data_IF_803796831164
#
_entry.id   IF_803796831164
#
_cell.length_a   1.000
_cell.length_b   1.000
_cell.length_c   1.000
_cell.angle_alpha   90.00
_cell.angle_beta   90.00
_cell.angle_gamma   90.00
#
_symmetry.space_group_name_H-M   'P 1'
#
loop_
_entity.id
_entity.type
_entity.pdbx_description
1 polymer ?
2 polymer ?
3 non-polymer ?
4 water ?
#
# COMPACT_ATOMS: atom_id res chain seq x y z
N UNK A 1 17.64 -30.41 -14.54
CA UNK A 1 17.88 -31.72 -13.96
C UNK A 1 18.27 -31.61 -12.49
N UNK A 2 19.09 -32.54 -11.99
CA UNK A 2 19.69 -32.42 -10.65
C UNK A 2 20.44 -31.10 -10.51
N UNK A 3 21.19 -30.74 -11.55
CA UNK A 3 22.02 -29.52 -11.55
C UNK A 3 21.20 -28.25 -11.32
N UNK A 4 20.11 -28.08 -12.08
CA UNK A 4 19.32 -26.88 -11.97
C UNK A 4 18.63 -26.75 -10.59
N UNK A 5 18.25 -27.89 -10.02
CA UNK A 5 17.69 -27.90 -8.69
C UNK A 5 18.69 -27.43 -7.61
N UNK A 6 19.93 -27.90 -7.67
CA UNK A 6 20.90 -27.50 -6.67
C UNK A 6 21.35 -26.04 -6.91
N UNK A 7 21.46 -25.68 -8.19
CA UNK A 7 21.81 -24.33 -8.55
C UNK A 7 20.76 -23.35 -8.03
N UNK A 8 19.49 -23.74 -8.08
CA UNK A 8 18.43 -22.85 -7.63
C UNK A 8 18.47 -22.57 -6.15
N UNK A 9 19.10 -23.50 -5.43
CA UNK A 9 19.26 -23.45 -3.99
C UNK A 9 20.52 -22.77 -3.48
N UNK A 10 21.33 -22.25 -4.40
CA UNK A 10 22.55 -21.49 -4.04
C UNK A 10 22.26 -20.18 -3.32
N UNK A 11 23.29 -19.58 -2.75
CA UNK A 11 23.20 -18.19 -2.32
C UNK A 11 22.92 -17.34 -3.54
N UNK A 12 21.81 -16.59 -3.55
CA UNK A 12 21.45 -15.76 -4.70
C UNK A 12 21.09 -14.37 -4.26
N UNK A 13 21.64 -13.39 -5.00
CA UNK A 13 21.32 -11.99 -4.76
C UNK A 13 20.80 -11.41 -6.06
N UNK A 14 19.57 -10.85 -5.99
CA UNK A 14 18.88 -10.27 -7.16
C UNK A 14 18.96 -8.75 -7.01
N UNK A 15 19.19 -8.04 -8.11
CA UNK A 15 19.34 -6.59 -8.08
C UNK A 15 18.44 -5.88 -9.05
N UNK A 16 17.80 -4.81 -8.55
CA UNK A 16 17.12 -3.82 -9.44
C UNK A 16 18.09 -2.73 -9.75
N UNK A 17 18.33 -2.49 -11.04
CA UNK A 17 19.25 -1.44 -11.48
C UNK A 17 18.48 -0.26 -12.06
N UNK A 18 18.92 0.94 -11.71
CA UNK A 18 18.45 2.16 -12.38
C UNK A 18 19.69 2.81 -13.04
N UNK A 19 19.59 3.16 -14.31
CA UNK A 19 20.73 3.79 -14.98
C UNK A 19 21.00 5.22 -14.43
N UNK A 20 22.26 5.67 -14.55
CA UNK A 20 22.51 7.08 -14.19
C UNK A 20 21.64 8.04 -14.99
N UNK A 21 21.16 9.09 -14.33
CA UNK A 21 20.24 10.04 -14.94
C UNK A 21 20.76 10.56 -16.26
N UNK A 22 22.07 10.82 -16.33
CA UNK A 22 22.72 11.46 -17.48
C UNK A 22 23.11 10.51 -18.60
N UNK A 23 23.14 9.21 -18.31
CA UNK A 23 23.66 8.23 -19.27
C UNK A 23 22.54 7.90 -20.21
N UNK A 24 22.86 7.78 -21.50
CA UNK A 24 21.83 7.40 -22.44
C UNK A 24 21.44 5.93 -22.27
N UNK A 25 20.21 5.60 -22.64
CA UNK A 25 19.81 4.19 -22.68
C UNK A 25 20.74 3.36 -23.56
N UNK A 26 21.18 3.89 -24.70
CA UNK A 26 22.07 3.17 -25.61
C UNK A 26 23.36 2.77 -24.92
N UNK A 27 23.95 3.71 -24.17
CA UNK A 27 25.20 3.47 -23.50
C UNK A 27 25.00 2.48 -22.35
N UNK A 28 23.90 2.66 -21.63
CA UNK A 28 23.59 1.76 -20.50
C UNK A 28 23.52 0.33 -20.97
N UNK A 29 22.87 0.06 -22.11
CA UNK A 29 22.82 -1.30 -22.65
C UNK A 29 24.23 -1.83 -22.92
N UNK A 30 25.09 -1.01 -23.52
CA UNK A 30 26.46 -1.44 -23.78
C UNK A 30 27.22 -1.76 -22.48
N UNK A 31 27.05 -0.92 -21.46
CA UNK A 31 27.74 -1.15 -20.17
C UNK A 31 27.20 -2.39 -19.43
N UNK A 32 25.90 -2.68 -19.57
CA UNK A 32 25.39 -3.99 -19.06
C UNK A 32 26.12 -5.16 -19.69
N UNK A 33 26.28 -5.15 -21.02
CA UNK A 33 27.03 -6.19 -21.73
C UNK A 33 28.51 -6.24 -21.21
N UNK A 34 29.17 -5.08 -21.08
CA UNK A 34 30.55 -5.07 -20.59
C UNK A 34 30.56 -5.73 -19.19
N UNK A 35 29.58 -5.38 -18.38
CA UNK A 35 29.55 -5.89 -17.00
C UNK A 35 29.41 -7.41 -17.00
N UNK A 36 28.58 -7.95 -17.88
CA UNK A 36 28.48 -9.40 -18.02
C UNK A 36 29.81 -10.04 -18.49
N UNK A 37 30.44 -9.41 -19.48
CA UNK A 37 31.72 -9.91 -19.96
C UNK A 37 32.76 -9.93 -18.84
N UNK A 38 32.77 -8.88 -18.02
CA UNK A 38 33.70 -8.79 -16.90
C UNK A 38 33.46 -9.87 -15.83
N UNK A 39 32.23 -10.42 -15.78
CA UNK A 39 31.91 -11.46 -14.80
C UNK A 39 32.58 -12.81 -15.11
N UNK A 40 33.05 -13.03 -16.35
CA UNK A 40 33.66 -14.32 -16.71
C UNK A 40 34.90 -14.57 -15.85
N UNK A 41 34.92 -15.74 -15.20
CA UNK A 41 36.03 -16.09 -14.30
C UNK A 41 36.13 -15.34 -12.97
N UNK A 42 35.09 -14.57 -12.60
CA UNK A 42 35.07 -13.84 -11.36
C UNK A 42 35.23 -14.81 -10.18
N UNK A 43 36.26 -14.60 -9.32
CA UNK A 43 36.46 -15.61 -8.27
C UNK A 43 35.26 -15.76 -7.35
N UNK A 44 34.88 -17.02 -7.11
CA UNK A 44 33.81 -17.35 -6.18
C UNK A 44 32.40 -17.29 -6.78
N UNK A 45 32.27 -16.71 -7.97
CA UNK A 45 30.94 -16.50 -8.61
C UNK A 45 30.58 -17.71 -9.47
N UNK A 46 29.43 -18.33 -9.19
CA UNK A 46 28.99 -19.44 -10.00
C UNK A 46 28.28 -18.97 -11.27
N UNK A 47 27.49 -17.91 -11.19
CA UNK A 47 26.69 -17.48 -12.37
C UNK A 47 26.34 -16.03 -12.19
N UNK A 48 26.29 -15.31 -13.30
CA UNK A 48 25.82 -13.95 -13.36
C UNK A 48 24.84 -13.81 -14.51
N UNK A 49 23.77 -13.05 -14.30
CA UNK A 49 22.89 -12.72 -15.39
C UNK A 49 22.48 -11.27 -15.27
N UNK A 50 22.38 -10.60 -16.43
CA UNK A 50 21.87 -9.24 -16.46
C UNK A 50 20.90 -9.12 -17.63
N UNK A 51 19.76 -8.49 -17.39
CA UNK A 51 18.74 -8.34 -18.40
C UNK A 51 18.16 -6.94 -18.36
N UNK A 52 17.70 -6.46 -19.53
CA UNK A 52 17.00 -5.20 -19.52
C UNK A 52 15.54 -5.35 -19.14
N UNK A 53 14.99 -4.32 -18.52
CA UNK A 53 13.53 -4.23 -18.39
C UNK A 53 12.94 -3.71 -19.70
N UNK A 54 12.18 -4.55 -20.39
CA UNK A 54 11.63 -4.22 -21.75
C UNK A 54 10.20 -3.79 -21.68
N UNK A 55 9.50 -4.21 -20.65
CA UNK A 55 8.07 -3.90 -20.52
C UNK A 55 7.64 -3.74 -19.07
N UNK A 56 6.64 -2.88 -18.85
CA UNK A 56 6.08 -2.60 -17.53
C UNK A 56 4.56 -2.68 -17.60
N UNK A 57 4.04 -3.90 -17.74
CA UNK A 57 2.57 -4.02 -17.82
C UNK A 57 1.90 -3.55 -16.52
N UNK A 58 0.77 -2.86 -16.64
CA UNK A 58 0.11 -2.32 -15.46
C UNK A 58 -1.30 -2.88 -15.30
N UNK A 59 -1.72 -3.73 -16.24
CA UNK A 59 -3.04 -4.36 -16.15
C UNK A 59 -2.97 -5.69 -15.39
N UNK A 60 -2.68 -5.56 -14.10
CA UNK A 60 -2.50 -6.71 -13.20
C UNK A 60 -3.82 -7.15 -12.56
N UNK A 61 -3.93 -8.41 -12.15
CA UNK A 61 -5.16 -8.87 -11.51
C UNK A 61 -5.08 -8.64 -10.00
N UNK A 62 -3.87 -8.25 -9.60
CA UNK A 62 -3.54 -7.93 -8.23
C UNK A 62 -3.33 -6.41 -8.21
N UNK A 63 -3.67 -5.70 -7.12
CA UNK A 63 -3.23 -4.29 -7.11
C UNK A 63 -1.77 -4.06 -7.52
N UNK A 64 -1.59 -3.08 -8.39
CA UNK A 64 -0.30 -2.77 -8.98
C UNK A 64 0.57 -2.05 -7.99
N UNK A 65 1.84 -2.44 -7.91
CA UNK A 65 2.84 -1.79 -7.07
C UNK A 65 3.79 -0.95 -7.92
N UNK A 66 3.76 0.36 -7.71
CA UNK A 66 4.63 1.28 -8.44
C UNK A 66 5.95 1.41 -7.70
N UNK A 67 7.04 0.99 -8.36
CA UNK A 67 8.38 1.15 -7.82
C UNK A 67 9.24 2.17 -8.60
N UNK A 68 8.60 2.97 -9.46
CA UNK A 68 9.35 3.85 -10.35
C UNK A 68 9.95 3.05 -11.50
N UNK A 69 10.90 3.66 -12.22
CA UNK A 69 11.44 3.09 -13.45
C UNK A 69 12.69 2.29 -13.07
N UNK A 70 12.66 1.01 -13.41
CA UNK A 70 13.82 0.14 -13.26
C UNK A 70 14.32 -0.19 -14.65
N UNK A 71 15.64 -0.09 -14.90
CA UNK A 71 16.19 -0.30 -16.22
C UNK A 71 16.74 -1.67 -16.52
N UNK A 72 17.27 -2.34 -15.50
CA UNK A 72 17.79 -3.66 -15.68
C UNK A 72 17.68 -4.46 -14.39
N UNK A 73 17.80 -5.77 -14.51
CA UNK A 73 17.80 -6.69 -13.37
C UNK A 73 19.04 -7.61 -13.45
N UNK A 74 19.80 -7.61 -12.36
CA UNK A 74 21.02 -8.41 -12.24
C UNK A 74 20.86 -9.50 -11.20
N UNK A 75 21.62 -10.58 -11.33
CA UNK A 75 21.49 -11.69 -10.37
C UNK A 75 22.81 -12.44 -10.28
N UNK A 76 23.24 -12.71 -9.04
CA UNK A 76 24.47 -13.47 -8.77
C UNK A 76 24.15 -14.74 -8.03
N UNK A 77 24.80 -15.83 -8.40
CA UNK A 77 24.72 -17.12 -7.70
C UNK A 77 26.11 -17.46 -7.13
N UNK A 78 26.13 -17.89 -5.86
CA UNK A 78 27.35 -18.40 -5.18
C UNK A 78 27.07 -19.75 -4.62
N UNK A 79 27.97 -20.70 -4.86
CA UNK A 79 27.69 -22.10 -4.54
C UNK A 79 27.77 -22.40 -3.06
N UNK A 80 28.44 -21.56 -2.31
CA UNK A 80 28.64 -21.84 -0.88
C UNK A 80 29.08 -20.61 -0.14
N UNK A 81 29.03 -20.69 1.19
CA UNK A 81 29.54 -19.62 2.01
C UNK A 81 31.03 -19.32 1.72
N UNK A 82 31.82 -20.39 1.57
CA UNK A 82 33.24 -20.23 1.32
C UNK A 82 33.45 -19.49 -0.01
N UNK A 83 32.64 -19.80 -1.03
CA UNK A 83 32.84 -19.16 -2.33
C UNK A 83 32.41 -17.70 -2.28
N UNK A 84 31.35 -17.40 -1.53
CA UNK A 84 30.96 -16.03 -1.35
C UNK A 84 32.09 -15.24 -0.70
N UNK A 85 32.79 -15.83 0.27
CA UNK A 85 33.89 -15.11 0.91
C UNK A 85 35.13 -14.93 0.01
N UNK A 86 35.40 -15.91 -0.85
CA UNK A 86 36.43 -15.76 -1.89
C UNK A 86 36.11 -14.55 -2.76
N UNK A 87 34.84 -14.45 -3.16
CA UNK A 87 34.39 -13.32 -3.96
C UNK A 87 34.57 -11.99 -3.25
N UNK A 88 34.11 -11.92 -1.99
CA UNK A 88 34.13 -10.71 -1.19
C UNK A 88 35.58 -10.26 -0.94
N UNK A 89 36.51 -11.21 -0.93
CA UNK A 89 37.94 -10.91 -0.66
C UNK A 89 38.75 -10.61 -1.93
N UNK A 90 38.14 -10.81 -3.10
CA UNK A 90 38.82 -10.73 -4.39
C UNK A 90 39.05 -9.30 -4.90
N UNK A 91 40.28 -9.02 -5.32
CA UNK A 91 40.59 -7.75 -5.99
C UNK A 91 39.95 -7.62 -7.36
N UNK A 92 39.78 -8.75 -8.04
CA UNK A 92 39.06 -8.81 -9.30
C UNK A 92 37.60 -8.33 -9.13
N UNK A 93 36.96 -8.74 -8.03
CA UNK A 93 35.62 -8.22 -7.70
C UNK A 93 35.59 -6.70 -7.46
N UNK A 94 36.64 -6.18 -6.82
CA UNK A 94 36.66 -4.76 -6.50
C UNK A 94 36.71 -3.91 -7.77
N UNK A 95 37.45 -4.39 -8.77
CA UNK A 95 37.50 -3.78 -10.11
C UNK A 95 36.12 -3.84 -10.83
N UNK A 96 35.42 -4.95 -10.63
CA UNK A 96 34.06 -5.11 -11.19
C UNK A 96 33.11 -4.11 -10.58
N UNK A 97 33.18 -3.95 -9.26
CA UNK A 97 32.38 -2.97 -8.59
C UNK A 97 32.69 -1.52 -9.04
N UNK A 98 33.97 -1.23 -9.35
CA UNK A 98 34.32 0.06 -9.95
C UNK A 98 33.56 0.32 -11.28
N UNK A 99 33.53 -0.71 -12.14
CA UNK A 99 32.72 -0.61 -13.36
C UNK A 99 31.24 -0.39 -13.03
N UNK A 100 30.70 -1.10 -12.03
CA UNK A 100 29.33 -0.87 -11.60
C UNK A 100 29.04 0.57 -11.23
N UNK A 101 30.02 1.21 -10.58
CA UNK A 101 29.88 2.59 -10.16
C UNK A 101 29.70 3.54 -11.33
N UNK A 102 30.30 3.22 -12.46
CA UNK A 102 30.11 3.98 -13.70
C UNK A 102 28.70 3.88 -14.33
N UNK A 103 28.16 2.68 -14.39
CA UNK A 103 26.91 2.53 -15.17
C UNK A 103 25.65 2.28 -14.37
N UNK A 104 25.75 2.19 -13.05
CA UNK A 104 24.57 2.02 -12.22
C UNK A 104 24.34 3.24 -11.32
N UNK A 105 23.23 3.94 -11.56
CA UNK A 105 22.85 5.09 -10.76
C UNK A 105 22.31 4.77 -9.39
N UNK A 106 21.45 3.76 -9.31
CA UNK A 106 20.82 3.35 -8.05
C UNK A 106 20.59 1.85 -8.11
N UNK A 107 20.65 1.21 -6.94
CA UNK A 107 20.61 -0.28 -6.86
C UNK A 107 19.79 -0.74 -5.66
N UNK A 108 18.90 -1.72 -5.85
CA UNK A 108 18.22 -2.41 -4.75
C UNK A 108 18.60 -3.91 -4.76
N UNK A 109 19.29 -4.39 -3.72
CA UNK A 109 19.58 -5.84 -3.61
C UNK A 109 18.54 -6.59 -2.78
N UNK A 110 18.25 -7.80 -3.21
CA UNK A 110 17.44 -8.75 -2.45
C UNK A 110 18.22 -10.02 -2.29
N UNK A 111 18.45 -10.45 -1.05
CA UNK A 111 18.98 -11.82 -0.86
C UNK A 111 17.81 -12.75 -0.73
N UNK A 112 17.69 -13.74 -1.59
CA UNK A 112 16.51 -14.58 -1.63
C UNK A 112 16.73 -15.89 -0.89
N UNK A 113 15.63 -16.60 -0.62
CA UNK A 113 15.72 -17.89 0.00
C UNK A 113 14.71 -18.81 -0.64
N UNK A 114 15.12 -20.06 -0.75
CA UNK A 114 14.34 -21.04 -1.45
C UNK A 114 13.10 -21.34 -0.62
N UNK A 115 12.04 -21.79 -1.29
CA UNK A 115 11.04 -22.64 -0.67
C UNK A 115 11.07 -23.94 -1.48
N UNK A 116 10.31 -24.96 -1.07
CA UNK A 116 10.28 -26.30 -1.72
C UNK A 116 11.15 -26.44 -2.98
N UNK B 2 -17.47 33.84 9.29
CA UNK B 2 -16.62 33.36 10.42
C UNK B 2 -15.70 32.27 9.89
N UNK B 3 -14.51 32.20 10.49
CA UNK B 3 -13.44 31.37 9.98
C UNK B 3 -13.80 29.87 10.00
N UNK B 4 -14.25 29.37 11.14
CA UNK B 4 -14.55 27.94 11.24
C UNK B 4 -15.63 27.52 10.23
N UNK B 5 -16.59 28.40 9.98
CA UNK B 5 -17.59 28.12 8.96
C UNK B 5 -17.01 27.94 7.55
N UNK B 6 -16.09 28.80 7.12
CA UNK B 6 -15.55 28.68 5.79
C UNK B 6 -14.56 27.51 5.72
N UNK B 7 -13.86 27.34 6.82
CA UNK B 7 -12.93 26.22 6.95
C UNK B 7 -13.66 24.91 6.82
N UNK B 8 -14.85 24.81 7.42
CA UNK B 8 -15.64 23.58 7.32
C UNK B 8 -16.08 23.21 5.93
N UNK B 9 -16.16 24.21 5.05
CA UNK B 9 -16.56 24.05 3.65
C UNK B 9 -15.39 23.85 2.67
N UNK B 10 -14.17 23.72 3.21
CA UNK B 10 -13.01 23.41 2.32
C UNK B 10 -13.07 22.03 1.68
N UNK B 11 -12.17 21.74 0.73
CA UNK B 11 -11.99 20.38 0.22
C UNK B 11 -11.47 19.54 1.41
N UNK B 12 -12.18 18.51 1.79
CA UNK B 12 -11.77 17.68 2.92
C UNK B 12 -11.78 16.22 2.52
N UNK B 13 -10.71 15.54 2.94
CA UNK B 13 -10.53 14.12 2.72
C UNK B 13 -10.37 13.46 4.10
N UNK B 14 -11.24 12.49 4.40
CA UNK B 14 -11.27 11.80 5.71
C UNK B 14 -10.81 10.35 5.53
N UNK B 15 -9.83 9.92 6.33
CA UNK B 15 -9.21 8.60 6.13
C UNK B 15 -9.35 7.68 7.31
N UNK B 16 -9.73 6.43 7.03
CA UNK B 16 -9.67 5.35 8.04
C UNK B 16 -8.31 4.67 7.85
N UNK B 17 -7.56 4.55 8.94
CA UNK B 17 -6.19 4.02 8.86
C UNK B 17 -6.05 2.76 9.70
N UNK B 18 -5.53 1.69 9.09
CA UNK B 18 -5.28 0.41 9.81
C UNK B 18 -3.78 0.28 9.91
N UNK B 19 -3.26 0.01 11.11
CA UNK B 19 -1.81 -0.15 11.25
C UNK B 19 -1.31 -1.40 10.50
N UNK B 20 -0.02 -1.39 10.14
CA UNK B 20 0.55 -2.60 9.53
C UNK B 20 0.42 -3.81 10.45
N UNK B 21 0.14 -4.95 9.83
CA UNK B 21 0.10 -6.25 10.43
C UNK B 21 1.27 -6.53 11.42
N UNK B 22 2.44 -6.11 11.01
CA UNK B 22 3.68 -6.41 11.75
C UNK B 22 4.05 -5.36 12.81
N UNK B 23 3.35 -4.23 12.86
CA UNK B 23 3.70 -3.15 13.76
C UNK B 23 2.87 -3.18 15.02
N UNK B 24 3.50 -2.87 16.16
CA UNK B 24 2.76 -2.76 17.41
C UNK B 24 1.83 -1.55 17.46
N UNK B 25 0.77 -1.65 18.25
CA UNK B 25 -0.04 -0.47 18.56
C UNK B 25 0.80 0.66 19.17
N UNK B 26 1.74 0.32 20.05
CA UNK B 26 2.59 1.35 20.65
C UNK B 26 3.37 2.15 19.61
N UNK B 27 4.00 1.47 18.65
CA UNK B 27 4.78 2.18 17.66
C UNK B 27 3.87 2.93 16.68
N UNK B 28 2.74 2.32 16.34
CA UNK B 28 1.75 3.02 15.45
C UNK B 28 1.34 4.37 16.06
N UNK B 29 1.07 4.42 17.36
CA UNK B 29 0.78 5.71 18.02
C UNK B 29 1.93 6.72 17.80
N UNK B 30 3.17 6.28 18.01
CA UNK B 30 4.31 7.16 17.80
C UNK B 30 4.36 7.68 16.36
N UNK B 31 4.10 6.80 15.40
CA UNK B 31 4.22 7.21 13.99
C UNK B 31 3.06 8.12 13.60
N UNK B 32 1.90 7.99 14.24
CA UNK B 32 0.81 8.97 14.00
C UNK B 32 1.30 10.37 14.39
N UNK B 33 1.94 10.49 15.56
CA UNK B 33 2.47 11.78 16.03
C UNK B 33 3.54 12.32 15.09
N UNK B 34 4.45 11.45 14.66
CA UNK B 34 5.47 11.81 13.66
C UNK B 34 4.80 12.35 12.40
N UNK B 35 3.77 11.64 11.94
CA UNK B 35 3.07 12.08 10.71
C UNK B 35 2.46 13.47 10.85
N UNK B 36 1.83 13.72 11.99
CA UNK B 36 1.33 15.06 12.28
C UNK B 36 2.47 16.09 12.28
N UNK B 37 3.58 15.77 12.95
CA UNK B 37 4.67 16.75 12.99
C UNK B 37 5.19 17.05 11.59
N UNK B 38 5.24 16.05 10.74
CA UNK B 38 5.71 16.22 9.36
C UNK B 38 4.76 17.09 8.52
N UNK B 39 3.51 17.19 8.93
CA UNK B 39 2.52 17.94 8.17
C UNK B 39 2.74 19.44 8.27
N UNK B 40 3.45 19.90 9.31
CA UNK B 40 3.67 21.35 9.51
C UNK B 40 4.41 21.95 8.32
N UNK B 41 3.77 22.95 7.72
CA UNK B 41 4.34 23.62 6.56
C UNK B 41 4.15 22.91 5.23
N UNK B 42 3.36 21.84 5.22
CA UNK B 42 3.16 21.06 4.00
C UNK B 42 2.55 21.93 2.88
N UNK B 43 3.20 21.99 1.70
CA UNK B 43 2.68 22.91 0.69
C UNK B 43 1.23 22.57 0.31
N UNK B 44 0.38 23.60 0.25
CA UNK B 44 -1.02 23.46 -0.14
C UNK B 44 -1.98 22.93 0.90
N UNK B 45 -1.48 22.45 2.03
CA UNK B 45 -2.32 21.87 3.08
C UNK B 45 -2.75 22.90 4.08
N UNK B 46 -4.06 23.07 4.27
CA UNK B 46 -4.53 24.01 5.27
C UNK B 46 -4.52 23.44 6.66
N UNK B 47 -4.88 22.16 6.81
CA UNK B 47 -4.95 21.58 8.16
C UNK B 47 -4.82 20.08 8.05
N UNK B 48 -4.17 19.47 9.04
CA UNK B 48 -4.15 18.01 9.14
C UNK B 48 -4.53 17.63 10.58
N UNK B 49 -5.35 16.59 10.72
CA UNK B 49 -5.68 15.98 12.03
C UNK B 49 -5.50 14.46 11.98
N UNK B 50 -4.94 13.89 13.05
CA UNK B 50 -4.87 12.44 13.19
C UNK B 50 -5.22 12.12 14.62
N UNK B 51 -6.07 11.11 14.79
CA UNK B 51 -6.55 10.68 16.11
C UNK B 51 -6.58 9.17 16.16
N UNK B 52 -6.31 8.59 17.34
CA UNK B 52 -6.50 7.17 17.47
C UNK B 52 -7.96 6.82 17.70
N UNK B 53 -8.35 5.62 17.28
CA UNK B 53 -9.60 5.05 17.69
C UNK B 53 -9.41 4.44 19.09
N UNK B 54 -10.04 5.02 20.10
CA UNK B 54 -9.90 4.56 21.49
C UNK B 54 -11.04 3.64 21.94
N UNK B 55 -12.20 3.72 21.30
CA UNK B 55 -13.35 2.91 21.68
C UNK B 55 -14.20 2.58 20.49
N UNK B 56 -14.80 1.39 20.55
CA UNK B 56 -15.68 0.86 19.52
C UNK B 56 -17.00 0.39 20.12
N UNK B 57 -17.84 1.33 20.53
CA UNK B 57 -19.15 0.94 21.13
C UNK B 57 -20.02 0.23 20.11
N UNK B 58 -20.74 -0.81 20.56
CA UNK B 58 -21.63 -1.57 19.66
C UNK B 58 -23.09 -1.50 20.07
N UNK B 59 -23.36 -0.78 21.16
CA UNK B 59 -24.72 -0.54 21.69
C UNK B 59 -25.38 0.65 21.00
N UNK B 60 -25.58 0.53 19.68
CA UNK B 60 -26.07 1.63 18.87
C UNK B 60 -27.62 1.60 18.82
N UNK B 61 -28.19 2.78 18.56
CA UNK B 61 -29.63 3.04 18.46
C UNK B 61 -30.20 2.44 17.17
N UNK B 62 -29.51 2.63 16.06
CA UNK B 62 -29.85 1.89 14.86
C UNK B 62 -28.81 0.80 14.71
N UNK B 63 -29.03 -0.10 13.75
CA UNK B 63 -28.19 -1.27 13.57
C UNK B 63 -26.72 -0.91 13.46
N UNK B 64 -25.89 -1.76 14.04
CA UNK B 64 -24.45 -1.57 14.07
C UNK B 64 -23.85 -2.02 12.74
N UNK B 65 -22.90 -1.24 12.20
CA UNK B 65 -22.19 -1.55 10.97
C UNK B 65 -20.76 -1.98 11.33
N UNK B 66 -20.42 -3.23 11.05
CA UNK B 66 -19.08 -3.74 11.29
C UNK B 66 -18.17 -3.43 10.11
N UNK B 67 -17.10 -2.67 10.36
CA UNK B 67 -16.12 -2.37 9.30
C UNK B 67 -14.77 -2.98 9.62
N UNK B 68 -14.75 -3.89 10.59
CA UNK B 68 -13.50 -4.45 11.10
C UNK B 68 -12.76 -3.47 12.01
N UNK B 69 -11.46 -3.72 12.24
CA UNK B 69 -10.64 -2.90 13.14
C UNK B 69 -9.99 -1.71 12.43
N UNK B 70 -10.36 -0.51 12.88
CA UNK B 70 -9.75 0.72 12.40
C UNK B 70 -8.97 1.31 13.56
N UNK B 71 -7.71 1.67 13.28
CA UNK B 71 -6.81 2.10 14.34
C UNK B 71 -6.68 3.60 14.50
N UNK B 72 -6.86 4.37 13.43
CA UNK B 72 -6.79 5.82 13.55
C UNK B 72 -7.63 6.44 12.46
N UNK B 73 -7.89 7.75 12.64
CA UNK B 73 -8.63 8.54 11.65
C UNK B 73 -7.80 9.77 11.33
N UNK B 74 -7.57 9.99 10.03
CA UNK B 74 -6.78 11.15 9.55
C UNK B 74 -7.72 12.05 8.75
N UNK B 75 -7.40 13.34 8.67
CA UNK B 75 -8.22 14.24 7.85
C UNK B 75 -7.38 15.39 7.35
N UNK B 76 -7.54 15.73 6.05
CA UNK B 76 -6.82 16.84 5.42
C UNK B 76 -7.81 17.87 4.93
N UNK B 77 -7.47 19.15 5.10
CA UNK B 77 -8.25 20.30 4.61
C UNK B 77 -7.40 21.02 3.55
N UNK B 78 -7.99 21.26 2.38
CA UNK B 78 -7.34 22.09 1.33
C UNK B 78 -8.28 23.22 1.03
N UNK B 79 -7.72 24.41 0.95
CA UNK B 79 -8.56 25.57 0.85
C UNK B 79 -9.21 25.76 -0.52
N UNK B 80 -8.62 25.16 -1.54
CA UNK B 80 -9.06 25.35 -2.92
C UNK B 80 -8.44 24.28 -3.79
N UNK B 81 -9.03 24.12 -4.98
CA UNK B 81 -8.50 23.16 -5.95
C UNK B 81 -7.05 23.49 -6.33
N UNK B 82 -6.68 24.77 -6.43
CA UNK B 82 -5.30 25.10 -6.78
C UNK B 82 -4.37 24.70 -5.65
N UNK B 83 -4.81 24.87 -4.38
CA UNK B 83 -3.95 24.43 -3.27
C UNK B 83 -3.78 22.94 -3.22
N UNK B 84 -4.87 22.20 -3.48
CA UNK B 84 -4.72 20.76 -3.62
C UNK B 84 -3.70 20.36 -4.70
N UNK B 85 -3.75 21.07 -5.82
CA UNK B 85 -2.81 20.84 -6.91
C UNK B 85 -1.34 21.13 -6.50
N UNK B 86 -1.09 22.22 -5.77
CA UNK B 86 0.23 22.56 -5.17
C UNK B 86 0.74 21.39 -4.31
N UNK B 87 -0.13 20.90 -3.44
CA UNK B 87 0.18 19.75 -2.59
C UNK B 87 0.55 18.51 -3.41
N UNK B 88 -0.27 18.19 -4.41
CA UNK B 88 -0.08 16.96 -5.18
C UNK B 88 1.22 17.00 -5.98
N UNK B 89 1.61 18.19 -6.43
CA UNK B 89 2.84 18.36 -7.22
C UNK B 89 4.11 18.40 -6.35
N UNK B 90 3.94 18.60 -5.05
CA UNK B 90 5.04 18.85 -4.10
C UNK B 90 5.96 17.65 -3.79
N UNK B 91 7.28 17.85 -3.88
CA UNK B 91 8.29 16.89 -3.40
C UNK B 91 8.20 16.61 -1.91
N UNK B 92 7.92 17.67 -1.14
CA UNK B 92 7.74 17.56 0.30
C UNK B 92 6.61 16.57 0.63
N UNK B 93 5.52 16.62 -0.13
CA UNK B 93 4.41 15.67 0.06
C UNK B 93 4.83 14.22 -0.25
N UNK B 94 5.63 14.02 -1.29
CA UNK B 94 6.09 12.66 -1.61
C UNK B 94 6.92 12.04 -0.45
N UNK B 95 7.74 12.84 0.20
CA UNK B 95 8.44 12.42 1.44
C UNK B 95 7.47 12.05 2.59
N UNK B 96 6.41 12.84 2.74
CA UNK B 96 5.38 12.55 3.74
C UNK B 96 4.69 11.24 3.41
N UNK B 97 4.42 11.02 2.13
CA UNK B 97 3.78 9.81 1.70
C UNK B 97 4.66 8.57 1.92
N UNK B 98 5.96 8.74 1.78
CA UNK B 98 6.92 7.68 2.09
C UNK B 98 6.80 7.25 3.56
N UNK B 99 6.71 8.23 4.46
CA UNK B 99 6.47 7.93 5.89
C UNK B 99 5.13 7.22 6.08
N UNK B 100 4.09 7.72 5.39
CA UNK B 100 2.79 7.05 5.35
C UNK B 100 2.86 5.57 5.04
N UNK B 101 3.67 5.22 4.04
CA UNK B 101 3.81 3.82 3.61
C UNK B 101 4.41 2.94 4.71
N UNK B 102 5.22 3.54 5.57
CA UNK B 102 5.85 2.82 6.68
C UNK B 102 4.81 2.49 7.77
N UNK B 103 3.97 3.46 8.15
CA UNK B 103 3.13 3.23 9.33
C UNK B 103 1.66 2.96 9.07
N UNK B 104 1.23 3.06 7.80
CA UNK B 104 -0.16 2.79 7.43
C UNK B 104 -0.23 1.52 6.61
N UNK B 105 -0.90 0.51 7.15
CA UNK B 105 -1.04 -0.81 6.52
C UNK B 105 -2.10 -0.80 5.43
N UNK B 106 -3.24 -0.18 5.74
CA UNK B 106 -4.39 -0.10 4.82
C UNK B 106 -5.11 1.21 5.07
N UNK B 107 -5.67 1.76 4.00
CA UNK B 107 -6.26 3.12 3.95
C UNK B 107 -7.67 3.09 3.29
N UNK B 108 -8.66 3.80 3.86
CA UNK B 108 -9.90 4.11 3.13
C UNK B 108 -10.11 5.60 3.11
N UNK B 109 -10.04 6.26 1.95
CA UNK B 109 -10.32 7.72 1.85
C UNK B 109 -11.78 7.99 1.53
N UNK B 110 -12.30 9.06 2.11
CA UNK B 110 -13.62 9.59 1.76
C UNK B 110 -13.45 11.07 1.44
N UNK B 111 -13.84 11.50 0.25
CA UNK B 111 -13.96 12.94 -0.04
C UNK B 111 -15.35 13.39 0.40
N UNK B 112 -15.42 14.35 1.30
CA UNK B 112 -16.72 14.75 1.86
C UNK B 112 -17.26 16.00 1.22
N UNK B 113 -18.55 16.27 1.43
CA UNK B 113 -19.19 17.43 0.82
C UNK B 113 -20.05 18.04 1.88
N UNK B 114 -19.98 19.35 1.99
CA UNK B 114 -20.60 20.05 3.10
C UNK B 114 -22.08 20.04 2.86
N UNK B 115 -22.85 20.15 3.95
CA UNK B 115 -24.29 20.36 3.89
C UNK B 115 -24.45 21.73 4.52
N UNK B 116 -25.67 22.28 4.57
CA UNK B 116 -25.88 23.66 5.05
C UNK B 116 -24.80 24.16 6.04
N UNK C 8 -12.64 21.47 30.57
CA UNK C 8 -12.75 19.98 30.44
C UNK C 8 -11.76 19.40 29.45
N UNK C 9 -11.82 18.09 29.26
CA UNK C 9 -11.01 17.45 28.20
C UNK C 9 -11.95 16.92 27.10
N UNK C 10 -11.71 17.34 25.85
CA UNK C 10 -12.71 17.17 24.76
C UNK C 10 -12.87 15.69 24.39
N UNK C 11 -14.12 15.28 24.22
CA UNK C 11 -14.50 13.95 23.83
C UNK C 11 -15.08 14.07 22.40
N UNK C 12 -14.65 13.23 21.48
CA UNK C 12 -15.15 13.29 20.08
C UNK C 12 -15.57 11.87 19.67
N UNK C 13 -16.75 11.74 19.04
CA UNK C 13 -17.22 10.50 18.49
C UNK C 13 -17.56 10.74 17.04
N UNK C 14 -16.94 9.95 16.17
CA UNK C 14 -17.19 10.04 14.74
C UNK C 14 -18.01 8.87 14.27
N UNK C 15 -18.92 9.10 13.34
CA UNK C 15 -19.84 8.05 12.87
C UNK C 15 -19.85 7.89 11.37
N UNK C 16 -19.78 6.67 10.92
CA UNK C 16 -20.05 6.33 9.51
C UNK C 16 -21.53 5.98 9.39
N UNK C 17 -22.23 6.70 8.52
CA UNK C 17 -23.67 6.49 8.34
C UNK C 17 -23.92 5.84 7.00
N UNK C 18 -24.86 4.89 6.98
CA UNK C 18 -25.37 4.27 5.75
C UNK C 18 -26.85 4.50 5.74
N UNK C 19 -27.40 5.00 4.63
CA UNK C 19 -28.83 5.31 4.60
C UNK C 19 -29.66 4.00 4.57
N UNK C 20 -30.94 4.09 4.95
CA UNK C 20 -31.85 2.92 4.80
C UNK C 20 -31.98 2.60 3.32
N UNK C 21 -32.01 1.32 3.00
CA UNK C 21 -32.17 0.88 1.60
C UNK C 21 -33.45 1.49 0.98
N UNK C 22 -34.48 1.67 1.81
CA UNK C 22 -35.78 2.15 1.35
C UNK C 22 -35.83 3.67 1.11
N UNK C 23 -34.79 4.38 1.52
CA UNK C 23 -34.79 5.82 1.40
C UNK C 23 -33.92 6.28 0.25
N UNK C 24 -34.42 7.19 -0.57
CA UNK C 24 -33.60 7.70 -1.67
C UNK C 24 -32.41 8.51 -1.21
N UNK C 25 -31.40 8.56 -2.04
CA UNK C 25 -30.24 9.43 -1.70
C UNK C 25 -30.65 10.87 -1.45
N UNK C 26 -31.57 11.40 -2.23
CA UNK C 26 -31.98 12.78 -2.04
C UNK C 26 -32.79 12.96 -0.75
N UNK C 27 -33.63 11.99 -0.42
CA UNK C 27 -34.38 12.11 0.84
C UNK C 27 -33.38 12.04 1.98
N UNK C 28 -32.39 11.16 1.87
CA UNK C 28 -31.35 11.03 2.92
C UNK C 28 -30.62 12.35 3.13
N UNK C 29 -30.23 13.01 2.06
CA UNK C 29 -29.61 14.34 2.16
C UNK C 29 -30.50 15.33 2.92
N UNK C 30 -31.78 15.42 2.55
CA UNK C 30 -32.68 16.31 3.25
C UNK C 30 -32.79 15.95 4.74
N UNK C 31 -32.82 14.65 5.07
CA UNK C 31 -32.90 14.25 6.48
C UNK C 31 -31.62 14.53 7.23
N UNK C 32 -30.48 14.50 6.57
CA UNK C 32 -29.22 14.97 7.21
C UNK C 32 -29.35 16.44 7.61
N UNK C 33 -29.88 17.26 6.70
CA UNK C 33 -30.05 18.69 6.98
C UNK C 33 -31.03 18.85 8.16
N UNK C 34 -32.13 18.12 8.17
CA UNK C 34 -33.10 18.15 9.31
C UNK C 34 -32.39 17.74 10.60
N UNK C 35 -31.58 16.70 10.54
CA UNK C 35 -30.89 16.25 11.74
C UNK C 35 -29.94 17.33 12.30
N UNK C 36 -29.23 18.01 11.40
CA UNK C 36 -28.41 19.12 11.77
C UNK C 36 -29.19 20.25 12.40
N UNK C 37 -30.31 20.61 11.79
CA UNK C 37 -31.14 21.68 12.33
C UNK C 37 -31.66 21.33 13.73
N UNK C 38 -32.10 20.10 13.91
CA UNK C 38 -32.61 19.63 15.22
C UNK C 38 -31.54 19.74 16.30
N UNK C 39 -30.27 19.59 15.94
CA UNK C 39 -29.16 19.51 16.90
C UNK C 39 -28.86 20.84 17.57
N UNK C 40 -29.40 21.96 17.04
CA UNK C 40 -29.03 23.27 17.59
C UNK C 40 -29.34 23.38 19.08
N UNK C 41 -28.38 23.82 19.87
CA UNK C 41 -28.63 23.97 21.31
C UNK C 41 -28.88 22.66 22.06
N UNK C 42 -28.40 21.55 21.53
CA UNK C 42 -28.58 20.25 22.16
C UNK C 42 -27.84 20.24 23.51
N UNK C 43 -28.52 19.83 24.59
CA UNK C 43 -27.82 19.79 25.91
C UNK C 43 -26.53 18.95 25.84
N UNK C 44 -25.48 19.51 26.42
CA UNK C 44 -24.19 18.80 26.58
C UNK C 44 -23.33 18.71 25.34
N UNK C 45 -23.84 19.17 24.20
CA UNK C 45 -23.11 19.01 22.93
C UNK C 45 -22.35 20.29 22.60
N UNK C 46 -21.06 20.17 22.37
CA UNK C 46 -20.25 21.30 22.07
C UNK C 46 -20.35 21.68 20.58
N UNK C 47 -20.34 20.67 19.71
CA UNK C 47 -20.37 20.86 18.24
C UNK C 47 -20.98 19.61 17.63
N UNK C 48 -21.72 19.78 16.50
CA UNK C 48 -22.20 18.70 15.70
C UNK C 48 -21.83 19.04 14.26
N UNK C 49 -21.35 18.01 13.53
CA UNK C 49 -21.15 18.11 12.08
C UNK C 49 -21.69 16.92 11.36
N UNK C 50 -22.33 17.15 10.20
CA UNK C 50 -22.67 16.03 9.35
C UNK C 50 -22.38 16.43 7.91
N UNK C 51 -21.72 15.55 7.18
CA UNK C 51 -21.48 15.84 5.79
C UNK C 51 -21.74 14.59 4.98
N UNK C 52 -21.91 14.75 3.67
CA UNK C 52 -22.03 13.63 2.75
C UNK C 52 -20.72 13.09 2.28
N UNK C 53 -20.68 11.81 1.93
CA UNK C 53 -19.54 11.22 1.22
C UNK C 53 -19.77 11.45 -0.27
N UNK C 54 -18.90 12.24 -0.89
CA UNK C 54 -19.05 12.67 -2.30
C UNK C 54 -18.17 11.87 -3.22
N UNK C 55 -17.09 11.31 -2.71
CA UNK C 55 -16.11 10.63 -3.55
C UNK C 55 -15.40 9.52 -2.79
N UNK C 56 -15.07 8.45 -3.51
CA UNK C 56 -14.37 7.30 -2.99
C UNK C 56 -13.14 6.96 -3.82
N UNK C 57 -12.06 7.75 -3.70
CA UNK C 57 -10.86 7.49 -4.50
C UNK C 57 -10.25 6.14 -4.14
N UNK C 58 -9.76 5.39 -5.13
CA UNK C 58 -9.19 4.07 -4.86
C UNK C 58 -7.69 3.97 -5.14
N UNK C 59 -7.14 5.07 -5.64
CA UNK C 59 -5.74 5.19 -6.07
C UNK C 59 -4.81 5.56 -4.90
N UNK C 60 -4.78 4.69 -3.89
CA UNK C 60 -4.02 4.93 -2.67
C UNK C 60 -2.55 4.46 -2.80
N UNK C 61 -1.62 5.08 -2.06
CA UNK C 61 -0.20 4.66 -2.11
C UNK C 61 0.17 3.65 -1.03
N UNK C 62 -0.83 3.19 -0.30
CA UNK C 62 -0.73 1.97 0.49
C UNK C 62 -2.01 1.20 0.16
N UNK C 63 -2.07 -0.10 0.48
CA UNK C 63 -3.27 -0.90 0.18
C UNK C 63 -4.62 -0.22 0.54
N UNK C 64 -5.54 -0.29 -0.41
CA UNK C 64 -6.89 0.24 -0.25
C UNK C 64 -7.76 -0.67 0.64
N UNK C 65 -8.46 -0.06 1.59
CA UNK C 65 -9.38 -0.76 2.47
C UNK C 65 -10.83 -0.59 2.04
N UNK C 66 -11.48 -1.67 1.62
CA UNK C 66 -12.86 -1.55 1.18
C UNK C 66 -13.76 -1.76 2.39
N UNK C 67 -14.57 -0.76 2.72
CA UNK C 67 -15.52 -0.89 3.82
C UNK C 67 -16.96 -0.82 3.31
N UNK C 68 -17.16 -1.04 2.01
CA UNK C 68 -18.49 -0.89 1.41
C UNK C 68 -18.89 0.57 1.27
N UNK C 69 -20.18 0.80 1.01
CA UNK C 69 -20.69 2.12 0.71
C UNK C 69 -21.10 2.86 1.97
N UNK C 70 -20.44 3.98 2.22
CA UNK C 70 -20.78 4.87 3.34
C UNK C 70 -21.38 6.12 2.73
N UNK C 71 -22.53 6.56 3.27
CA UNK C 71 -23.24 7.71 2.69
C UNK C 71 -22.97 9.09 3.31
N UNK C 72 -22.65 9.09 4.60
CA UNK C 72 -22.40 10.34 5.29
C UNK C 72 -21.53 10.06 6.50
N UNK C 73 -20.99 11.15 7.03
CA UNK C 73 -20.15 11.11 8.23
C UNK C 73 -20.72 12.10 9.22
N UNK C 74 -20.94 11.65 10.45
CA UNK C 74 -21.40 12.52 11.51
C UNK C 74 -20.32 12.61 12.59
N UNK C 75 -20.30 13.70 13.35
CA UNK C 75 -19.33 13.82 14.44
C UNK C 75 -19.93 14.66 15.55
N UNK C 76 -19.71 14.19 16.79
CA UNK C 76 -20.11 14.93 18.00
C UNK C 76 -18.91 15.28 18.87
N UNK C 77 -18.89 16.49 19.37
CA UNK C 77 -17.87 16.97 20.31
C UNK C 77 -18.54 17.21 21.66
N UNK C 78 -17.89 16.80 22.76
CA UNK C 78 -18.38 17.17 24.11
C UNK C 78 -17.20 17.76 24.89
N UNK C 79 -17.41 18.90 25.54
CA UNK C 79 -16.30 19.66 26.15
C UNK C 79 -15.77 19.03 27.43
N UNK C 80 -16.52 18.10 28.03
CA UNK C 80 -16.12 17.41 29.28
C UNK C 80 -16.98 16.18 29.52
N UNK C 81 -16.55 15.33 30.46
CA UNK C 81 -17.37 14.17 30.76
C UNK C 81 -18.70 14.57 31.43
N UNK C 82 -18.72 15.70 32.13
CA UNK C 82 -20.00 16.18 32.68
C UNK C 82 -20.99 16.51 31.54
N UNK C 83 -20.48 17.22 30.52
CA UNK C 83 -21.34 17.53 29.36
C UNK C 83 -21.82 16.28 28.65
N UNK C 84 -20.97 15.25 28.52
CA UNK C 84 -21.41 14.01 27.94
C UNK C 84 -22.55 13.39 28.75
N UNK C 85 -22.43 13.42 30.10
CA UNK C 85 -23.51 12.88 30.94
C UNK C 85 -24.84 13.66 30.73
N UNK C 86 -24.74 14.99 30.68
CA UNK C 86 -25.93 15.84 30.46
C UNK C 86 -26.61 15.48 29.13
N UNK C 87 -25.80 15.31 28.10
CA UNK C 87 -26.28 14.90 26.77
C UNK C 87 -26.98 13.56 26.83
N UNK C 88 -26.39 12.56 27.51
CA UNK C 88 -26.98 11.26 27.56
C UNK C 88 -28.32 11.23 28.36
N UNK C 89 -28.42 12.13 29.33
CA UNK C 89 -29.65 12.24 30.14
C UNK C 89 -30.80 12.95 29.43
N UNK C 90 -30.51 13.67 28.35
CA UNK C 90 -31.50 14.61 27.79
C UNK C 90 -32.67 14.00 27.01
N UNK C 91 -33.88 14.46 27.33
CA UNK C 91 -35.06 14.02 26.58
C UNK C 91 -35.05 14.45 25.12
N UNK C 92 -34.58 15.67 24.84
CA UNK C 92 -34.49 16.10 23.44
C UNK C 92 -33.43 15.29 22.69
N UNK C 93 -32.34 14.89 23.35
CA UNK C 93 -31.39 14.00 22.72
C UNK C 93 -32.05 12.66 22.36
N UNK C 94 -32.85 12.10 23.26
CA UNK C 94 -33.53 10.85 22.98
C UNK C 94 -34.46 11.00 21.78
N UNK C 95 -35.14 12.12 21.68
CA UNK C 95 -36.06 12.38 20.53
C UNK C 95 -35.21 12.53 19.26
N UNK C 96 -34.04 13.17 19.39
CA UNK C 96 -33.13 13.34 18.24
C UNK C 96 -32.70 11.99 17.73
N UNK C 97 -32.34 11.07 18.64
CA UNK C 97 -31.96 9.74 18.22
C UNK C 97 -33.11 8.98 17.54
N UNK C 98 -34.38 9.25 17.90
CA UNK C 98 -35.52 8.63 17.18
C UNK C 98 -35.55 9.11 15.74
N UNK C 99 -35.28 10.41 15.49
CA UNK C 99 -35.11 10.87 14.11
C UNK C 99 -33.96 10.12 13.42
N UNK C 100 -32.88 9.87 14.15
CA UNK C 100 -31.78 9.05 13.63
C UNK C 100 -32.22 7.69 13.13
N UNK C 101 -33.12 7.04 13.87
CA UNK C 101 -33.64 5.73 13.52
C UNK C 101 -34.40 5.76 12.22
N UNK C 102 -35.01 6.89 11.89
CA UNK C 102 -35.75 7.03 10.63
C UNK C 102 -34.80 7.14 9.39
N UNK C 103 -33.71 7.89 9.51
CA UNK C 103 -32.92 8.18 8.30
C UNK C 103 -31.57 7.52 8.25
N UNK C 104 -31.18 6.81 9.31
CA UNK C 104 -29.91 6.08 9.30
C UNK C 104 -30.19 4.56 9.36
N UNK C 105 -29.79 3.83 8.33
CA UNK C 105 -30.03 2.39 8.30
C UNK C 105 -29.01 1.59 9.07
N UNK C 106 -27.76 2.04 9.07
CA UNK C 106 -26.67 1.31 9.77
C UNK C 106 -25.62 2.34 10.17
N UNK C 107 -24.89 2.09 11.27
CA UNK C 107 -24.02 3.11 11.92
C UNK C 107 -22.77 2.52 12.55
N UNK C 108 -21.57 3.02 12.20
CA UNK C 108 -20.34 2.61 12.93
C UNK C 108 -19.83 3.81 13.74
N UNK C 109 -19.86 3.75 15.09
CA UNK C 109 -19.21 4.77 15.91
C UNK C 109 -17.74 4.50 16.23
N UNK C 110 -16.95 5.56 16.21
CA UNK C 110 -15.55 5.53 16.73
C UNK C 110 -15.39 6.59 17.83
N UNK C 111 -15.07 6.16 19.05
CA UNK C 111 -14.67 7.13 20.06
C UNK C 111 -13.18 7.41 19.83
N UNK C 112 -12.80 8.68 19.63
CA UNK C 112 -11.42 8.97 19.28
C UNK C 112 -10.59 9.53 20.43
N UNK C 113 -9.27 9.50 20.28
CA UNK C 113 -8.32 10.06 21.23
C UNK C 113 -7.40 11.03 20.52
N UNK C 114 -7.20 12.21 21.12
CA UNK C 114 -6.25 13.20 20.60
C UNK C 114 -4.83 12.78 20.88
N UNK C 115 -3.95 13.10 19.94
CA UNK C 115 -2.55 12.67 20.03
C UNK C 115 -1.64 13.84 20.28
N UNK C 116 -2.13 15.03 19.92
CA UNK C 116 -1.32 16.24 20.00
C UNK C 116 -2.23 17.30 20.55
N UNK D 8 15.68 -18.58 -26.29
CA UNK D 8 16.14 -17.78 -27.47
C UNK D 8 14.97 -16.94 -27.94
N UNK D 9 13.84 -17.61 -28.12
CA UNK D 9 12.53 -16.98 -28.27
C UNK D 9 11.97 -16.80 -26.86
N UNK D 10 12.77 -17.15 -25.85
CA UNK D 10 12.33 -17.21 -24.42
C UNK D 10 11.87 -15.86 -23.86
N UNK D 11 10.65 -15.85 -23.33
CA UNK D 11 10.03 -14.69 -22.71
C UNK D 11 10.12 -14.93 -21.21
N UNK D 12 10.55 -13.89 -20.48
CA UNK D 12 10.62 -13.96 -19.01
C UNK D 12 9.94 -12.77 -18.35
N UNK D 13 9.13 -13.04 -17.33
CA UNK D 13 8.47 -11.97 -16.59
C UNK D 13 8.80 -12.19 -15.12
N UNK D 14 9.40 -11.19 -14.49
CA UNK D 14 9.79 -11.24 -13.09
C UNK D 14 8.81 -10.39 -12.29
N UNK D 15 8.40 -10.87 -11.12
CA UNK D 15 7.39 -10.21 -10.27
C UNK D 15 7.88 -9.92 -8.87
N UNK D 16 7.70 -8.69 -8.41
CA UNK D 16 7.88 -8.37 -6.97
C UNK D 16 6.54 -8.55 -6.28
N UNK D 17 6.52 -9.38 -5.24
CA UNK D 17 5.29 -9.74 -4.51
C UNK D 17 5.28 -9.14 -3.11
N UNK D 18 4.20 -8.45 -2.74
CA UNK D 18 3.99 -8.00 -1.34
C UNK D 18 2.78 -8.79 -0.80
N UNK D 19 2.87 -9.34 0.41
CA UNK D 19 1.78 -10.14 0.97
C UNK D 19 0.60 -9.23 1.37
N UNK D 20 -0.62 -9.81 1.42
CA UNK D 20 -1.77 -9.03 1.94
C UNK D 20 -1.58 -8.65 3.40
N UNK D 21 -2.12 -7.49 3.77
CA UNK D 21 -2.07 -7.04 5.16
C UNK D 21 -2.89 -7.92 6.08
N UNK D 22 -3.83 -8.70 5.52
CA UNK D 22 -4.63 -9.65 6.29
C UNK D 22 -3.93 -10.97 6.60
N UNK D 23 -2.68 -11.11 6.13
CA UNK D 23 -1.91 -12.34 6.25
C UNK D 23 -0.62 -12.10 7.03
N UNK D 24 -0.27 -13.07 7.87
CA UNK D 24 1.05 -13.07 8.49
C UNK D 24 2.11 -13.53 7.49
N UNK D 25 3.37 -13.30 7.82
CA UNK D 25 4.48 -13.78 6.99
C UNK D 25 4.44 -15.32 6.83
N UNK D 26 4.09 -16.05 7.89
CA UNK D 26 4.07 -17.51 7.79
C UNK D 26 2.92 -18.00 6.90
N UNK D 27 1.76 -17.37 7.02
CA UNK D 27 0.60 -17.69 6.18
C UNK D 27 0.97 -17.48 4.71
N UNK D 28 1.67 -16.39 4.44
CA UNK D 28 2.11 -16.04 3.07
C UNK D 28 3.10 -17.07 2.54
N UNK D 29 4.04 -17.50 3.37
CA UNK D 29 5.02 -18.48 2.97
C UNK D 29 4.32 -19.77 2.52
N UNK D 30 3.35 -20.22 3.32
CA UNK D 30 2.59 -21.42 3.01
C UNK D 30 1.83 -21.22 1.67
N UNK D 31 1.26 -20.04 1.41
CA UNK D 31 0.53 -19.86 0.15
C UNK D 31 1.47 -19.78 -1.03
N UNK D 32 2.72 -19.34 -0.85
CA UNK D 32 3.71 -19.36 -1.94
C UNK D 32 3.96 -20.81 -2.35
N UNK D 33 4.12 -21.69 -1.36
CA UNK D 33 4.28 -23.13 -1.62
C UNK D 33 3.07 -23.67 -2.36
N UNK D 34 1.86 -23.34 -1.89
CA UNK D 34 0.64 -23.79 -2.60
C UNK D 34 0.68 -23.27 -4.05
N UNK D 35 1.05 -22.00 -4.26
CA UNK D 35 1.05 -21.44 -5.62
C UNK D 35 2.00 -22.21 -6.51
N UNK D 36 3.17 -22.54 -5.96
CA UNK D 36 4.14 -23.29 -6.72
C UNK D 36 3.64 -24.68 -7.08
N UNK D 37 3.07 -25.37 -6.10
CA UNK D 37 2.48 -26.72 -6.36
C UNK D 37 1.40 -26.68 -7.43
N UNK D 38 0.54 -25.68 -7.38
CA UNK D 38 -0.52 -25.44 -8.39
C UNK D 38 0.02 -25.27 -9.79
N UNK D 39 1.22 -24.70 -9.94
CA UNK D 39 1.80 -24.34 -11.23
C UNK D 39 2.29 -25.51 -12.03
N UNK D 40 2.41 -26.69 -11.42
CA UNK D 40 2.99 -27.85 -12.10
C UNK D 40 2.18 -28.16 -13.37
N UNK D 41 2.88 -28.33 -14.48
CA UNK D 41 2.21 -28.68 -15.73
C UNK D 41 1.25 -27.64 -16.28
N UNK D 42 1.45 -26.39 -15.90
CA UNK D 42 0.66 -25.26 -16.40
C UNK D 42 0.80 -25.11 -17.91
N UNK D 43 -0.33 -25.06 -18.65
CA UNK D 43 -0.20 -24.90 -20.11
C UNK D 43 0.63 -23.67 -20.48
N UNK D 44 1.52 -23.89 -21.45
CA UNK D 44 2.38 -22.87 -22.04
C UNK D 44 3.50 -22.37 -21.19
N UNK D 45 3.56 -22.80 -19.95
CA UNK D 45 4.63 -22.35 -19.07
C UNK D 45 5.86 -23.25 -19.13
N UNK D 46 7.05 -22.68 -19.35
CA UNK D 46 8.27 -23.45 -19.42
C UNK D 46 8.87 -23.72 -18.04
N UNK D 47 8.78 -22.72 -17.17
CA UNK D 47 9.38 -22.77 -15.84
C UNK D 47 8.67 -21.74 -14.98
N UNK D 48 8.48 -22.09 -13.71
CA UNK D 48 8.02 -21.16 -12.69
C UNK D 48 8.96 -21.22 -11.48
N UNK D 49 9.28 -20.05 -10.91
CA UNK D 49 10.05 -20.02 -9.68
C UNK D 49 9.43 -19.01 -8.74
N UNK D 50 9.38 -19.34 -7.45
CA UNK D 50 8.99 -18.35 -6.45
C UNK D 50 9.96 -18.55 -5.26
N UNK D 51 10.46 -17.43 -4.75
CA UNK D 51 11.40 -17.46 -3.64
C UNK D 51 11.09 -16.32 -2.68
N UNK D 52 11.47 -16.49 -1.41
CA UNK D 52 11.24 -15.42 -0.46
C UNK D 52 12.38 -14.41 -0.47
N UNK D 53 12.08 -13.18 -0.08
CA UNK D 53 13.11 -12.20 0.18
C UNK D 53 13.57 -12.40 1.64
N UNK D 54 14.79 -12.87 1.80
CA UNK D 54 15.31 -13.17 3.15
C UNK D 54 16.11 -12.02 3.72
N UNK D 55 16.72 -11.21 2.87
CA UNK D 55 17.53 -10.11 3.35
C UNK D 55 17.52 -8.90 2.45
N UNK D 56 17.72 -7.75 3.06
CA UNK D 56 17.72 -6.46 2.38
C UNK D 56 18.95 -5.65 2.71
N UNK D 57 20.13 -6.07 2.17
CA UNK D 57 21.42 -5.36 2.41
C UNK D 57 21.30 -3.89 2.02
N UNK D 58 21.89 -3.00 2.79
CA UNK D 58 21.82 -1.58 2.37
C UNK D 58 23.19 -0.93 2.17
N UNK D 59 24.25 -1.69 2.37
CA UNK D 59 25.61 -1.19 2.13
C UNK D 59 26.03 -1.46 0.68
N UNK D 60 25.37 -0.75 -0.23
CA UNK D 60 25.69 -0.83 -1.66
C UNK D 60 26.82 0.16 -1.96
N UNK D 61 27.59 -0.12 -3.01
CA UNK D 61 28.67 0.80 -3.43
C UNK D 61 28.21 1.90 -4.38
N UNK D 62 26.95 1.83 -4.84
CA UNK D 62 26.30 2.97 -5.51
C UNK D 62 25.04 3.31 -4.72
N UNK D 63 24.39 4.45 -5.01
CA UNK D 63 23.24 4.85 -4.19
C UNK D 63 22.16 3.75 -4.05
N UNK D 64 21.71 3.55 -2.83
CA UNK D 64 20.69 2.53 -2.51
C UNK D 64 19.29 2.98 -2.93
N UNK D 65 18.54 2.07 -3.56
CA UNK D 65 17.18 2.34 -4.01
C UNK D 65 16.16 1.68 -3.08
N UNK D 66 15.35 2.50 -2.40
CA UNK D 66 14.30 1.96 -1.53
C UNK D 66 13.05 1.76 -2.35
N UNK D 67 12.54 0.53 -2.37
CA UNK D 67 11.27 0.15 -3.02
C UNK D 67 10.26 -0.37 -1.98
N UNK D 68 10.47 -0.06 -0.70
CA UNK D 68 9.63 -0.60 0.34
C UNK D 68 9.92 -2.06 0.63
N UNK D 69 8.96 -2.73 1.27
CA UNK D 69 9.12 -4.10 1.70
C UNK D 69 8.56 -5.07 0.65
N UNK D 70 9.45 -5.85 0.05
CA UNK D 70 9.05 -6.87 -0.92
C UNK D 70 9.15 -8.21 -0.21
N UNK D 71 8.12 -9.03 -0.27
CA UNK D 71 8.16 -10.29 0.47
C UNK D 71 8.62 -11.52 -0.31
N UNK D 72 8.39 -11.56 -1.63
CA UNK D 72 8.79 -12.72 -2.46
C UNK D 72 8.99 -12.24 -3.88
N UNK D 73 9.70 -13.08 -4.63
CA UNK D 73 9.98 -12.81 -6.04
C UNK D 73 9.42 -13.99 -6.80
N UNK D 74 8.61 -13.74 -7.84
CA UNK D 74 8.15 -14.81 -8.73
C UNK D 74 8.71 -14.62 -10.14
N UNK D 75 8.83 -15.68 -10.92
CA UNK D 75 9.31 -15.52 -12.28
C UNK D 75 8.68 -16.61 -13.17
N UNK D 76 8.21 -16.18 -14.36
CA UNK D 76 7.67 -17.10 -15.36
C UNK D 76 8.53 -17.08 -16.60
N UNK D 77 8.77 -18.26 -17.17
CA UNK D 77 9.47 -18.41 -18.44
C UNK D 77 8.49 -19.00 -19.43
N UNK D 78 8.50 -18.50 -20.66
CA UNK D 78 7.71 -19.09 -21.76
C UNK D 78 8.69 -19.28 -22.92
N UNK D 79 8.66 -20.47 -23.52
CA UNK D 79 9.64 -20.85 -24.55
C UNK D 79 9.42 -20.12 -25.86
N UNK D 80 8.25 -19.53 -26.07
CA UNK D 80 7.90 -18.84 -27.30
C UNK D 80 6.67 -17.99 -27.10
N UNK D 81 6.41 -17.09 -28.05
CA UNK D 81 5.19 -16.32 -28.08
C UNK D 81 3.94 -17.22 -28.16
N UNK D 82 4.06 -18.34 -28.88
CA UNK D 82 2.93 -19.28 -29.06
C UNK D 82 2.57 -19.91 -27.71
N UNK D 83 3.61 -20.29 -26.97
CA UNK D 83 3.39 -20.86 -25.61
C UNK D 83 2.75 -19.81 -24.68
N UNK D 84 3.17 -18.56 -24.76
CA UNK D 84 2.55 -17.54 -24.01
C UNK D 84 1.06 -17.39 -24.32
N UNK D 85 0.67 -17.45 -25.60
CA UNK D 85 -0.75 -17.31 -25.87
C UNK D 85 -1.56 -18.54 -25.38
N UNK D 86 -0.98 -19.74 -25.46
CA UNK D 86 -1.64 -20.95 -24.91
C UNK D 86 -1.89 -20.76 -23.39
N UNK D 87 -0.89 -20.24 -22.70
CA UNK D 87 -1.03 -19.91 -21.27
C UNK D 87 -2.13 -18.92 -21.02
N UNK D 88 -2.22 -17.81 -21.77
CA UNK D 88 -3.21 -16.77 -21.43
C UNK D 88 -4.67 -17.22 -21.63
N UNK D 89 -4.87 -18.12 -22.58
CA UNK D 89 -6.21 -18.71 -22.90
C UNK D 89 -6.51 -20.00 -22.07
N UNK D 90 -5.60 -20.44 -21.22
CA UNK D 90 -5.88 -21.62 -20.37
C UNK D 90 -6.83 -21.35 -19.17
N UNK D 91 -7.84 -22.20 -19.02
CA UNK D 91 -8.76 -22.09 -17.87
C UNK D 91 -8.02 -22.34 -16.56
N UNK D 92 -7.07 -23.29 -16.53
CA UNK D 92 -6.38 -23.52 -15.24
C UNK D 92 -5.48 -22.34 -14.89
N UNK D 93 -4.91 -21.67 -15.90
CA UNK D 93 -4.12 -20.46 -15.64
C UNK D 93 -5.00 -19.37 -15.01
N UNK D 94 -6.22 -19.18 -15.52
CA UNK D 94 -7.14 -18.24 -14.94
C UNK D 94 -7.47 -18.59 -13.48
N UNK D 95 -7.69 -19.87 -13.19
CA UNK D 95 -7.93 -20.29 -11.78
C UNK D 95 -6.68 -20.05 -10.93
N UNK D 96 -5.50 -20.28 -11.51
CA UNK D 96 -4.24 -20.02 -10.81
C UNK D 96 -4.13 -18.53 -10.43
N UNK D 97 -4.50 -17.64 -11.36
CA UNK D 97 -4.43 -16.21 -11.12
C UNK D 97 -5.42 -15.84 -9.99
N UNK D 98 -6.58 -16.49 -9.90
CA UNK D 98 -7.52 -16.29 -8.76
C UNK D 98 -6.88 -16.59 -7.42
N UNK D 99 -6.11 -17.68 -7.33
CA UNK D 99 -5.34 -17.95 -6.13
C UNK D 99 -4.32 -16.84 -5.86
N UNK D 100 -3.69 -16.31 -6.91
CA UNK D 100 -2.80 -15.16 -6.73
C UNK D 100 -3.49 -13.96 -6.06
N UNK D 101 -4.75 -13.73 -6.43
CA UNK D 101 -5.54 -12.66 -5.79
C UNK D 101 -5.71 -12.86 -4.30
N UNK D 102 -5.77 -14.11 -3.85
CA UNK D 102 -5.89 -14.42 -2.45
C UNK D 102 -4.62 -14.15 -1.62
N UNK D 103 -3.45 -14.47 -2.16
CA UNK D 103 -2.22 -14.40 -1.34
C UNK D 103 -1.22 -13.32 -1.70
N UNK D 104 -1.49 -12.53 -2.74
CA UNK D 104 -0.66 -11.40 -3.15
C UNK D 104 -1.41 -10.09 -2.98
N UNK D 105 -0.95 -9.26 -2.05
CA UNK D 105 -1.56 -7.94 -1.83
C UNK D 105 -1.25 -6.92 -2.91
N UNK D 106 0.01 -6.88 -3.38
CA UNK D 106 0.45 -5.93 -4.39
C UNK D 106 1.53 -6.59 -5.23
N UNK D 107 1.61 -6.29 -6.52
CA UNK D 107 2.74 -6.83 -7.28
C UNK D 107 3.14 -5.97 -8.43
N UNK D 108 4.43 -6.07 -8.75
CA UNK D 108 5.09 -5.31 -9.83
C UNK D 108 5.66 -6.28 -10.83
N UNK D 109 5.15 -6.31 -12.07
CA UNK D 109 5.75 -7.16 -13.10
C UNK D 109 6.80 -6.42 -13.94
N UNK D 110 7.83 -7.14 -14.31
CA UNK D 110 8.84 -6.66 -15.29
C UNK D 110 8.93 -7.67 -16.42
N UNK D 111 8.68 -7.27 -17.67
CA UNK D 111 9.01 -8.14 -18.83
C UNK D 111 10.45 -7.87 -19.17
N UNK D 112 11.28 -8.92 -19.23
CA UNK D 112 12.69 -8.67 -19.42
C UNK D 112 13.17 -8.95 -20.86
N UNK D 113 14.38 -8.50 -21.18
CA UNK D 113 15.04 -8.73 -22.45
C UNK D 113 16.48 -9.20 -22.21
N UNK D 114 16.88 -10.26 -22.93
CA UNK D 114 18.25 -10.75 -22.81
C UNK D 114 19.19 -9.86 -23.56
N UNK D 115 20.41 -9.83 -23.07
CA UNK D 115 21.45 -8.91 -23.58
C UNK D 115 22.61 -9.68 -24.16
N UNK D 116 22.78 -10.90 -23.67
CA UNK D 116 23.85 -11.79 -24.11
C UNK D 116 23.29 -13.17 -24.33
N UNK E 1 11.77 -22.15 -4.89
CA UNK E 1 11.20 -23.43 -5.48
C UNK E 1 11.05 -23.25 -6.97
N UNK E 2 11.48 -24.24 -7.77
CA UNK E 2 11.28 -24.16 -9.24
C UNK E 2 11.05 -25.52 -9.92
N UNK E 3 10.41 -25.47 -11.10
CA UNK E 3 10.37 -26.59 -12.07
C UNK E 3 10.59 -26.07 -13.48
N UNK E 4 11.03 -26.93 -14.41
CA UNK E 4 11.20 -26.51 -15.83
C UNK E 4 11.15 -27.67 -16.80
N UNK E 5 10.78 -27.37 -18.04
CA UNK E 5 10.82 -28.34 -19.14
C UNK E 5 12.18 -28.30 -19.82
N UNK F 1 -22.18 20.30 7.08
CA UNK F 1 -22.77 21.40 7.95
C UNK F 1 -22.35 21.29 9.41
N UNK F 2 -22.03 22.42 10.08
CA UNK F 2 -21.65 22.45 11.51
C UNK F 2 -22.02 23.73 12.32
N UNK F 3 -22.04 23.55 13.64
CA UNK F 3 -22.11 24.62 14.64
C UNK F 3 -21.24 24.24 15.81
N UNK F 4 -20.74 25.24 16.54
CA UNK F 4 -20.02 25.00 17.79
C UNK F 4 -20.07 26.21 18.72
N UNK F 5 -19.78 25.96 20.00
CA UNK F 5 -19.72 27.03 20.98
C UNK F 5 -18.36 27.71 20.89
X LIG G 1 -3.05 11.19 6.13
X LIG G 1 -2.35 12.08 5.20
X LIG G 1 -2.82 11.70 3.80
X LIG G 1 -2.48 10.29 3.52
X LIG G 1 -3.07 9.38 4.52
X LIG G 1 -2.60 9.81 5.94
X LIG G 1 -2.92 10.04 2.14
X LIG G 1 -2.23 8.82 1.57
X LIG G 1 -2.88 8.31 -0.07
X LIG G 1 -2.53 9.37 -1.08
X LIG G 1 -4.37 8.16 -0.09
X LIG G 1 -2.24 7.00 -0.36
X LIG H 1 -25.09 11.61 14.66
X LIG H 1 -25.46 11.85 16.08
X LIG H 1 -25.36 10.57 16.95
X LIG H 1 -26.17 9.52 16.33
X LIG H 1 -25.87 9.32 14.89
X LIG H 1 -26.00 10.63 14.09
X LIG H 1 -26.63 8.34 17.12
X LIG H 1 -25.48 7.51 17.69
X LIG H 1 -25.92 5.81 18.27
X LIG H 1 -26.44 5.87 19.68
X LIG H 1 -24.65 5.02 18.26
X LIG H 1 -26.96 5.17 17.38
X LIG I 1 25.37 -6.89 -10.42
X LIG I 1 25.32 -5.42 -10.36
X LIG I 1 25.47 -5.01 -8.87
X LIG I 1 26.72 -5.55 -8.26
X LIG I 1 26.85 -7.03 -8.43
X LIG I 1 26.66 -7.39 -9.90
X LIG I 1 26.71 -5.40 -6.81
X LIG I 1 27.09 -3.98 -6.46
X LIG I 1 26.99 -3.61 -4.67
X LIG I 1 25.64 -3.73 -4.08
X LIG I 1 27.52 -2.21 -4.59
X LIG I 1 27.84 -4.56 -3.88
X LIG J 1 3.48 -15.34 -10.24
X LIG J 1 2.52 -14.72 -9.31
X LIG J 1 2.00 -13.52 -10.08
X LIG J 1 1.17 -14.03 -11.20
X LIG J 1 2.04 -14.73 -12.17
X LIG J 1 2.70 -15.89 -11.38
X LIG J 1 0.13 -13.11 -11.69
X LIG J 1 0.60 -12.01 -12.63
X LIG J 1 -0.58 -10.63 -12.95
X LIG J 1 0.26 -9.46 -13.33
X LIG J 1 -1.44 -10.34 -11.76
X LIG J 1 -1.47 -10.97 -14.14
#
# INVERSE_FOLDING_TARGET
PQFEKIEGRMIRILYLLVKPESMSHEQFRKECVVHFQMSAGMPGLHKYEVRLVAGNPTDTHVPYLDVGRIDAIGECWFASEEQYQVYMESDIRKAWFEHGKYFIGQLKPFVTEELV
PQFEKIEGRMIRILYLLVKPESMSHEQFRKECVVHFQMSAGMPGLHKYEVRLVAGNPTDTHVPYLDVGRIDAIGECWFASEEQYQVYMESDIRKAWFEHGKYFIGQLKPFVTEELV
PQFEKIEGRMIRILYLLVKPESMSHEQFRKECVVHFQMSAGMPGLHKYEVRLVAGNPTDTHVPYLDVGRIDAIGECWFASEEQYQVYMESDIRKAWFEHGKYFIGQLKPFVTEELV
PQFEKIEGRMIRILYLLVKPESMSHEQFRKECVVHFQMSAGMPGLHKYEVRLVAGNPTDTHVPYLDVGRIDAIGECWFASEEQYQVYMESDIRKAWFEHGKYFIGQLKPFVTEELV
ASWSA
ASWSA
MES O1 C2 C3 N4 C5 C6 C7 C8 S O1S O2S O3S
MES O1 C2 C3 N4 C5 C6 C7 C8 S O1S O2S O3S
MES O1 C2 C3 N4 C5 C6 C7 C8 S O1S O2S O3S
MES O1 C2 C3 N4 C5 C6 C7 C8 S O1S O2S O3S
#
